data_IF_584931259132
#
_entry.id   IF_584931259132
#
_cell.length_a   1.000
_cell.length_b   1.000
_cell.length_c   1.000
_cell.angle_alpha   90.00
_cell.angle_beta   90.00
_cell.angle_gamma   90.00
#
_symmetry.space_group_name_H-M   'P 1'
#
loop_
_entity.id
_entity.type
_entity.pdbx_description
1 polymer ?
#
# COMPACT_ATOMS: atom_id res chain seq x y z
N UNK A 1 -13.29 5.36 -7.69
CA UNK A 1 -12.18 5.82 -8.51
C UNK A 1 -11.23 4.42 -7.38
N UNK A 2 -11.16 3.33 -7.35
CA UNK A 2 -10.22 2.05 -6.73
C UNK A 2 -9.15 2.56 -7.05
N UNK A 3 -8.18 2.17 -5.93
CA UNK A 3 -6.46 2.77 -5.85
C UNK A 3 -6.00 1.16 -5.89
N UNK A 4 -5.08 0.76 -6.44
CA UNK A 4 -4.34 -0.30 -6.26
C UNK A 4 -2.50 -0.01 -5.95
N UNK A 5 -2.21 -0.36 -4.68
CA UNK A 5 -0.62 -0.03 -4.44
C UNK A 5 -0.04 -1.78 -4.42
N UNK A 6 1.26 -1.71 -4.77
CA UNK A 6 1.54 -3.02 -5.56
C UNK A 6 2.62 -2.48 -4.84
N UNK A 7 3.28 -3.82 -3.45
CA UNK A 7 4.09 -3.35 -2.18
C UNK A 7 3.71 -3.36 -1.08
N UNK A 8 4.22 -3.81 -0.20
CA UNK A 8 4.05 -3.71 1.29
C UNK A 8 5.32 -3.28 2.12
N UNK A 9 6.05 -3.01 1.41
CA UNK A 9 7.37 -1.92 2.04
C UNK A 9 6.65 -0.84 2.71
N UNK A 10 7.67 -0.42 3.62
CA UNK A 10 7.43 1.11 3.53
C UNK A 10 6.89 2.12 3.06
N UNK A 11 7.05 2.34 1.94
CA UNK A 11 7.01 3.32 1.21
C UNK A 11 5.45 2.44 0.34
N UNK A 12 5.19 2.09 0.58
CA UNK A 12 3.88 1.17 -0.15
C UNK A 12 2.88 1.16 0.82
N UNK A 13 2.98 0.84 2.13
CA UNK A 13 2.03 1.23 3.15
C UNK A 13 1.93 2.60 3.56
N UNK A 14 2.77 3.45 3.67
CA UNK A 14 2.95 4.88 3.56
C UNK A 14 1.77 5.47 2.99
N UNK A 15 1.95 5.14 1.00
CA UNK A 15 1.15 5.62 0.11
C UNK A 15 -0.19 4.96 0.53
N UNK A 16 -0.66 3.47 0.86
CA UNK A 16 -2.02 3.17 1.40
C UNK A 16 -2.43 4.22 2.19
N UNK A 17 -2.11 4.49 3.39
CA UNK A 17 -2.20 5.25 4.39
C UNK A 17 -2.63 6.55 4.16
N UNK A 18 -2.18 7.26 3.39
CA UNK A 18 -2.37 8.46 2.36
C UNK A 18 -4.11 8.84 1.87
N UNK A 19 -3.89 7.79 0.91
CA UNK A 19 -5.19 7.40 -0.04
C UNK A 19 -6.15 6.70 0.94
N UNK A 20 -5.90 6.38 2.11
CA UNK A 20 -7.24 5.75 2.81
C UNK A 20 -7.87 7.39 3.75
N UNK A 21 -6.35 8.06 4.11
CA UNK A 21 -7.02 8.93 4.49
C UNK A 21 -7.73 10.08 3.78
N UNK A 22 -7.48 10.30 2.54
CA UNK A 22 -8.19 11.01 1.60
C UNK A 22 -9.28 10.54 1.06
N UNK A 23 -10.15 9.24 1.97
CA UNK A 23 -11.11 8.41 1.79
C UNK A 23 -11.63 7.69 0.52
N UNK A 24 -10.17 7.16 0.06
CA UNK A 24 -10.29 6.00 -1.41
C UNK A 24 -10.25 4.84 -0.84
N UNK A 25 -11.27 3.96 -1.45
CA UNK A 25 -10.66 2.55 -1.05
C UNK A 25 -9.54 2.73 -2.04
N UNK A 26 -8.44 1.52 -1.37
CA UNK A 26 -7.21 0.77 -1.63
C UNK A 26 -7.45 -0.35 -1.25
N UNK A 27 -6.51 -1.13 -2.03
CA UNK A 27 -6.47 -2.38 -2.24
C UNK A 27 -4.83 -2.36 -2.06
N UNK A 28 -3.75 -3.14 -0.94
CA UNK A 28 -2.72 -3.79 -1.04
C UNK A 28 -2.12 -4.83 -1.67
N UNK A 29 -1.49 -4.90 -2.70
CA UNK A 29 -1.09 -6.19 -3.06
C UNK A 29 0.12 -6.53 -2.78
N UNK A 30 1.28 -7.62 -1.92
CA UNK A 30 2.58 -7.42 -1.46
C UNK A 30 2.79 -8.91 -2.04
N UNK A 31 4.23 -9.05 -2.19
CA UNK A 31 4.89 -10.59 -2.50
C UNK A 31 4.73 -11.43 -0.95
N UNK A 32 5.03 -10.95 -0.09
CA UNK A 32 4.99 -11.45 1.42
C UNK A 32 6.14 -11.41 1.79
N UNK A 33 7.49 -11.40 0.80
CA UNK A 33 8.75 -11.04 1.07
C UNK A 33 9.47 -10.24 2.02
N UNK A 34 9.75 -10.01 2.65
CA UNK A 34 10.51 -9.02 3.94
C UNK A 34 11.71 -8.47 3.25
N UNK A 35 11.70 -7.16 2.41
CA UNK A 35 12.94 -6.64 2.31
C UNK A 35 13.92 -5.89 2.96
N UNK A 36 13.60 -6.26 4.45
CA UNK A 36 14.85 -5.82 5.40
C UNK A 36 15.41 -7.01 5.90
N UNK A 37 16.75 -7.77 4.89
CA UNK A 37 17.36 -8.49 5.18
C UNK A 37 18.87 -8.03 5.37
#
# INVERSE_FOLDING_TARGET
MDTLVIGGGPAGLTAAIYLARYHRAVTVVDDGNSRAK
#
